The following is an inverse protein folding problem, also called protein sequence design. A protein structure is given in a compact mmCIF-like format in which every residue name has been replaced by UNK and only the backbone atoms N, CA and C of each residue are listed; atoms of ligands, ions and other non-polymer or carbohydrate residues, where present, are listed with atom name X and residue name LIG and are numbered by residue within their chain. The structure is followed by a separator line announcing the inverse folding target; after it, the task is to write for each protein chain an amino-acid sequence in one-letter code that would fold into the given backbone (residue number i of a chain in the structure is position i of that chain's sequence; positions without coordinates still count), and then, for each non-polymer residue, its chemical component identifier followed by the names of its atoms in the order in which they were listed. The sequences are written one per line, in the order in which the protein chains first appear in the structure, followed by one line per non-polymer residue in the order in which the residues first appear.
data_IF_715950604367
#
_entry.id   IF_715950604367
#
_cell.length_a   1.000
_cell.length_b   1.000
_cell.length_c   1.000
_cell.angle_alpha   90.00
_cell.angle_beta   90.00
_cell.angle_gamma   90.00
#
_symmetry.space_group_name_H-M   'P 1'
#
loop_
_entity.id
_entity.type
_entity.pdbx_description
1 polymer ?
#
# COMPACT_ATOMS: atom_id res chain seq x y z
N UNK A 1 -26.38 14.32 -46.43
CA UNK A 1 -25.47 14.76 -45.22
C UNK A 1 -25.85 13.74 -44.07
N UNK A 2 -25.73 12.49 -43.93
CA UNK A 2 -26.06 11.65 -42.79
C UNK A 2 -24.85 10.95 -42.22
N UNK A 3 -23.78 10.62 -42.91
CA UNK A 3 -22.81 9.87 -42.63
C UNK A 3 -21.44 9.73 -41.81
N UNK A 4 -21.43 11.28 -41.06
CA UNK A 4 -20.46 11.23 -40.31
C UNK A 4 -20.70 11.18 -38.85
N UNK A 5 -22.09 10.99 -38.27
CA UNK A 5 -22.38 10.63 -37.27
C UNK A 5 -22.02 8.79 -36.54
N UNK A 6 -22.29 7.84 -37.61
CA UNK A 6 -22.17 6.23 -37.57
C UNK A 6 -20.51 5.78 -37.36
N UNK A 7 -19.66 6.91 -37.97
CA UNK A 7 -17.89 6.83 -37.98
C UNK A 7 -18.02 7.31 -37.02
N UNK A 8 -18.33 8.61 -36.34
CA UNK A 8 -17.67 8.92 -34.46
C UNK A 8 -17.76 8.33 -33.82
N UNK A 9 -19.23 6.98 -33.84
CA UNK A 9 -19.46 6.27 -32.83
C UNK A 9 -18.46 5.34 -33.15
N UNK A 10 -18.25 4.55 -34.19
CA UNK A 10 -17.38 3.89 -34.53
C UNK A 10 -16.25 3.57 -34.33
N UNK A 11 -15.38 4.66 -34.75
CA UNK A 11 -13.96 5.42 -33.97
C UNK A 11 -13.73 5.70 -32.61
N UNK A 12 -15.17 5.85 -31.75
CA UNK A 12 -15.56 5.58 -30.03
C UNK A 12 -15.06 4.68 -29.76
N UNK A 13 -15.17 3.61 -30.57
CA UNK A 13 -15.88 1.96 -29.80
C UNK A 13 -14.49 1.59 -30.59
N UNK A 14 -13.46 1.71 -31.46
CA UNK A 14 -12.23 0.92 -31.29
C UNK A 14 -11.41 1.74 -30.09
N UNK A 15 -11.12 2.89 -29.95
CA UNK A 15 -10.61 3.51 -29.15
C UNK A 15 -10.44 2.98 -27.22
N UNK A 16 -11.85 2.36 -27.41
CA UNK A 16 -11.68 1.69 -25.80
C UNK A 16 -11.58 0.12 -25.93
N UNK A 17 -10.97 -0.42 -26.53
CA UNK A 17 -10.25 -1.81 -26.51
C UNK A 17 -8.86 -1.53 -26.34
N UNK A 18 -7.94 -0.64 -26.15
CA UNK A 18 -6.52 -0.28 -25.51
C UNK A 18 -6.11 -0.46 -24.24
N UNK A 19 -7.29 -0.11 -23.39
CA UNK A 19 -7.69 -0.02 -21.92
C UNK A 19 -6.43 -1.27 -20.77
N UNK A 20 -5.68 -1.28 -20.64
CA UNK A 20 -5.51 -2.52 -19.62
C UNK A 20 -5.87 -1.77 -18.36
N UNK A 21 -6.97 -2.78 -17.99
CA UNK A 21 -7.04 -3.15 -16.50
C UNK A 21 -6.27 -3.60 -15.27
N UNK A 22 -5.90 -2.30 -14.94
CA UNK A 22 -4.97 -2.92 -13.76
C UNK A 22 -5.68 -3.13 -12.88
N UNK A 23 -5.77 -4.63 -11.99
CA UNK A 23 -6.32 -4.74 -10.83
C UNK A 23 -5.55 -3.98 -9.45
N UNK A 24 -5.69 -2.86 -9.35
CA UNK A 24 -4.76 -3.01 -7.88
C UNK A 24 -5.44 -3.44 -6.83
N UNK A 25 -4.84 -4.41 -6.00
CA UNK A 25 -4.98 -4.85 -4.61
C UNK A 25 -5.55 -3.89 -4.13
N UNK A 26 -6.78 -3.40 -3.40
CA UNK A 26 -7.43 -2.94 -2.68
C UNK A 26 -7.94 -3.78 -1.44
N UNK A 27 -7.09 -3.89 -0.37
CA UNK A 27 -6.84 -4.05 0.89
C UNK A 27 -7.35 -3.57 1.56
N UNK A 28 -8.84 -4.57 2.73
CA UNK A 28 -9.77 -3.57 3.49
C UNK A 28 -8.66 -3.08 5.00
N UNK A 29 -7.71 -3.30 4.73
CA UNK A 29 -6.52 -2.51 5.85
C UNK A 29 -6.55 -0.98 5.56
N UNK A 30 -6.45 -0.02 4.61
CA UNK A 30 -6.27 1.23 4.66
C UNK A 30 -7.52 2.09 5.89
N UNK A 31 -8.32 1.13 5.87
CA UNK A 31 -9.79 1.62 7.03
C UNK A 31 -9.13 2.22 8.58
N UNK A 32 -8.05 1.35 8.37
CA UNK A 32 -6.80 1.30 9.89
C UNK A 32 -5.90 1.90 10.03
N UNK A 33 -5.24 1.77 8.56
CA UNK A 33 -3.96 2.54 8.00
C UNK A 33 -4.08 3.26 6.71
N UNK A 34 -3.91 5.02 7.09
CA UNK A 34 -4.61 6.24 5.89
C UNK A 34 -3.26 5.79 5.18
N UNK A 35 -2.22 5.68 6.11
CA UNK A 35 -0.23 5.79 4.77
C UNK A 35 -0.05 4.40 4.06
N UNK A 36 -1.15 3.63 4.11
CA UNK A 36 -0.84 2.50 3.27
C UNK A 36 -1.32 2.87 2.23
N UNK A 37 -2.44 3.96 2.02
CA UNK A 37 -2.97 4.91 0.32
C UNK A 37 -2.12 5.75 0.37
N UNK A 38 -1.95 6.63 0.82
CA UNK A 38 -1.61 7.82 0.62
C UNK A 38 0.13 8.10 1.40
N UNK A 39 0.96 8.51 0.50
CA UNK A 39 2.00 8.56 1.35
C UNK A 39 2.38 9.94 1.81
N UNK A 40 1.65 11.37 1.50
CA UNK A 40 1.86 12.56 1.72
C UNK A 40 1.18 12.18 3.42
N UNK A 41 0.20 11.09 3.76
CA UNK A 41 0.20 11.33 5.39
C UNK A 41 1.34 10.62 6.20
N UNK A 42 2.29 10.73 5.91
CA UNK A 42 3.94 10.07 6.75
C UNK A 42 3.90 11.17 7.31
N UNK A 43 3.63 10.70 9.21
CA UNK A 43 3.88 12.17 9.75
C UNK A 43 3.32 13.17 9.77
N UNK A 44 1.54 12.91 9.32
CA UNK A 44 0.97 14.52 9.15
C UNK A 44 0.51 14.69 10.15
N UNK A 45 0.58 13.79 11.32
CA UNK A 45 -0.78 13.75 13.33
C UNK A 45 0.70 14.26 14.07
N UNK A 46 1.32 14.59 13.27
CA UNK A 46 3.03 14.77 14.40
C UNK A 46 3.20 14.70 15.11
N UNK A 47 3.33 12.77 15.28
CA UNK A 47 3.80 11.86 15.90
C UNK A 47 4.80 10.79 15.16
N UNK A 48 5.28 9.98 16.35
CA UNK A 48 5.96 8.72 15.45
C UNK A 48 4.95 7.69 15.81
N UNK A 49 4.11 6.90 14.78
CA UNK A 49 3.62 6.12 14.62
C UNK A 49 3.83 4.72 14.31
N UNK A 50 3.92 3.48 15.01
CA UNK A 50 4.15 2.27 14.91
C UNK A 50 2.83 1.19 14.56
N UNK A 51 2.58 0.99 14.11
CA UNK A 51 1.06 -0.21 13.15
C UNK A 51 1.63 -1.56 13.30
N UNK A 52 1.40 -2.49 13.85
CA UNK A 52 1.49 -4.12 13.52
C UNK A 52 -0.41 -4.64 13.15
N UNK A 53 -0.03 -4.90 11.91
CA UNK A 53 -1.38 -5.87 12.10
C UNK A 53 -1.48 -7.28 11.02
N UNK A 54 -1.99 -7.91 11.65
CA UNK A 54 -2.08 -9.16 11.29
C UNK A 54 -3.76 -9.44 10.70
N UNK A 55 -3.69 -10.22 9.47
CA UNK A 55 -5.13 -10.13 9.09
C UNK A 55 -5.60 -11.86 8.57
N UNK A 56 -6.54 -12.49 8.67
CA UNK A 56 -6.82 -13.76 8.33
C UNK A 56 -8.51 -13.70 7.88
N UNK A 57 -8.12 -14.01 6.40
CA UNK A 57 -9.90 -14.00 5.81
C UNK A 57 -9.71 -15.25 5.80
N UNK A 58 -11.29 -16.34 5.66
CA UNK A 58 -11.64 -17.16 5.30
C UNK A 58 -11.50 -18.42 6.20
N UNK A 59 -11.49 -18.26 7.43
CA UNK A 59 -11.13 -18.52 8.74
C UNK A 59 -11.83 -20.08 8.47
N UNK A 60 -10.59 -20.59 8.50
CA UNK A 60 -10.93 -22.38 8.52
C UNK A 60 -10.90 -22.88 7.15
N UNK A 61 -10.81 -22.23 6.13
CA UNK A 61 -10.28 -23.11 4.57
C UNK A 61 -8.90 -22.78 4.62
N UNK A 62 -8.41 -24.02 3.74
CA UNK A 62 -6.96 -24.42 3.58
C UNK A 62 -6.18 -23.42 2.80
N UNK A 63 -5.11 -23.05 3.07
CA UNK A 63 -4.88 -21.81 1.89
C UNK A 63 -5.44 -20.69 2.17
N UNK A 64 -6.40 -20.39 3.31
CA UNK A 64 -6.67 -18.89 3.33
C UNK A 64 -5.88 -17.98 3.28
N UNK A 65 -6.41 -16.52 2.54
CA UNK A 65 -5.66 -15.54 2.83
C UNK A 65 -5.39 -15.20 4.05
N UNK A 66 -3.93 -14.68 4.56
CA UNK A 66 -3.53 -14.42 5.59
C UNK A 66 -2.17 -13.01 5.09
N UNK A 67 -2.42 -11.93 5.43
CA UNK A 67 -1.79 -11.23 5.03
C UNK A 67 -1.20 -10.46 6.88
N UNK A 68 0.19 -10.10 7.22
CA UNK A 68 0.92 -9.20 8.02
C UNK A 68 1.54 -7.96 7.16
N UNK A 69 1.25 -7.19 8.10
CA UNK A 69 2.41 -5.90 8.23
C UNK A 69 2.77 -5.22 9.04
N UNK A 70 4.01 -4.49 9.30
CA UNK A 70 4.32 -3.28 9.85
C UNK A 70 4.78 -2.19 9.40
N UNK A 71 3.87 -1.14 9.89
CA UNK A 71 4.39 -0.01 9.55
C UNK A 71 4.62 1.50 10.69
N UNK A 72 5.60 2.14 10.10
CA UNK A 72 6.30 2.94 10.64
C UNK A 72 6.53 3.78 10.24
N UNK A 73 5.77 5.68 10.68
CA UNK A 73 5.73 6.68 10.07
C UNK A 73 5.95 7.57 11.30
N UNK A 74 6.86 8.98 10.66
CA UNK A 74 7.23 9.42 11.85
C UNK A 74 7.43 11.53 11.38
N UNK A 75 6.99 12.05 12.35
CA UNK A 75 7.63 13.74 11.74
C UNK A 75 8.87 14.09 12.21
N UNK A 76 9.68 14.32 11.06
CA UNK A 76 10.88 14.96 11.89
C UNK A 76 10.16 16.59 12.41
N UNK A 77 10.32 16.69 13.83
CA UNK A 77 10.31 17.75 14.53
C UNK A 77 11.50 18.45 15.33
N UNK A 78 10.73 19.82 15.04
CA UNK A 78 12.24 20.79 15.85
C UNK A 78 12.45 20.66 17.16
N UNK A 79 11.57 19.70 18.11
CA UNK A 79 11.48 19.56 19.47
C UNK A 79 10.68 18.55 19.62
N UNK A 80 11.07 17.49 20.67
CA UNK A 80 10.60 16.01 20.53
C UNK A 80 9.61 16.57 21.82
N UNK A 81 8.61 15.57 21.66
CA UNK A 81 7.61 15.96 22.86
C UNK A 81 7.06 14.25 23.12
N UNK A 82 6.26 14.10 24.00
CA UNK A 82 6.09 12.65 24.55
C UNK A 82 4.49 12.64 24.97
N UNK A 83 3.75 12.19 24.10
CA UNK A 83 2.12 12.30 24.54
C UNK A 83 1.81 11.48 25.95
N UNK A 84 1.33 11.96 26.60
CA UNK A 84 1.02 10.81 27.93
C UNK A 84 -0.68 10.82 27.70
N UNK A 85 -1.46 9.82 27.56
CA UNK A 85 -2.69 9.58 27.56
C UNK A 85 -3.11 9.03 28.99
N UNK A 86 -3.85 9.85 29.87
CA UNK A 86 -3.77 9.01 31.32
C UNK A 86 -5.80 8.74 31.33
N UNK A 87 -6.49 7.83 31.63
CA UNK A 87 -7.90 8.13 31.82
C UNK A 87 -8.25 8.64 32.50
N UNK A 88 -8.03 9.54 33.17
CA UNK A 88 -8.05 10.47 34.11
C UNK A 88 -8.49 11.47 33.05
N UNK A 89 -7.30 12.26 32.37
CA UNK A 89 -7.22 13.63 31.92
C UNK A 89 -7.64 13.31 30.18
N UNK A 90 -9.05 13.61 29.91
CA UNK A 90 -9.57 13.35 28.65
C UNK A 90 -8.36 14.61 27.70
N UNK A 91 -7.96 15.92 28.17
CA UNK A 91 -7.67 16.74 26.84
C UNK A 91 -5.95 16.13 26.47
N UNK A 92 -5.73 15.65 25.41
CA UNK A 92 -4.69 15.72 24.83
C UNK A 92 -4.31 16.84 24.35
N UNK A 93 -2.92 17.38 25.28
CA UNK A 93 -2.67 18.65 24.50
C UNK A 93 -1.36 17.83 23.02
N UNK A 94 -1.65 18.54 22.34
CA UNK A 94 -1.24 18.35 20.32
C UNK A 94 -0.32 19.43 20.39
N UNK A 95 1.12 19.37 20.65
CA UNK A 95 1.78 20.45 19.69
C UNK A 95 1.81 20.84 18.96
N UNK A 96 2.34 22.14 18.16
CA UNK A 96 2.44 22.09 16.66
C UNK A 96 3.63 21.90 16.60
N UNK A 97 2.56 20.67 15.17
CA UNK A 97 3.87 20.29 14.48
C UNK A 97 4.95 21.08 13.39
N UNK A 98 5.80 21.52 14.12
CA UNK A 98 6.41 22.73 12.99
C UNK A 98 7.84 21.94 12.74
N UNK A 99 8.08 19.98 12.37
CA UNK A 99 8.60 19.74 11.49
C UNK A 99 7.38 20.05 10.20
N UNK A 100 8.50 20.19 9.22
CA UNK A 100 7.67 19.82 7.85
C UNK A 100 8.28 18.52 6.93
N UNK A 101 8.90 17.88 7.81
CA UNK A 101 9.20 16.74 6.91
C UNK A 101 8.36 15.57 7.34
N UNK A 102 8.18 14.70 6.58
CA UNK A 102 7.59 13.22 7.27
C UNK A 102 8.19 11.90 6.39
N UNK A 103 8.60 10.96 7.63
CA UNK A 103 9.11 9.54 6.68
C UNK A 103 8.11 8.66 6.98
N UNK A 104 8.13 7.57 6.31
CA UNK A 104 7.66 6.18 6.37
C UNK A 104 7.59 5.57 5.92
N UNK A 105 7.47 4.18 6.32
CA UNK A 105 7.84 2.90 5.80
C UNK A 105 7.19 1.58 6.15
N UNK A 106 6.57 0.77 5.36
CA UNK A 106 5.80 -0.42 5.70
C UNK A 106 6.61 -1.24 4.91
N UNK A 107 6.09 -2.67 5.52
CA UNK A 107 7.03 -3.77 4.96
C UNK A 107 5.58 -4.90 5.92
N UNK A 108 4.78 -5.86 3.81
CA UNK A 108 4.13 -6.97 4.45
C UNK A 108 4.56 -7.89 3.51
N UNK A 109 3.31 -8.62 4.06
CA UNK A 109 3.82 -10.40 3.69
C UNK A 109 2.37 -10.79 3.50
N UNK A 110 2.13 -11.39 2.76
CA UNK A 110 0.82 -11.26 1.90
C UNK A 110 0.63 -12.88 1.76
N UNK A 111 0.21 -13.89 2.18
CA UNK A 111 -0.50 -15.33 2.07
C UNK A 111 -1.27 -15.93 1.27
N UNK A 112 -1.58 -15.64 -0.16
CA UNK A 112 -3.27 -16.23 -0.64
C UNK A 112 -2.86 -17.42 -1.56
N UNK A 113 -3.14 -18.60 -0.55
CA UNK A 113 -2.97 -20.42 -0.92
C UNK A 113 -1.49 -20.04 -1.57
N UNK A 114 -1.26 -20.53 -2.59
CA UNK A 114 0.42 -20.87 -3.22
C UNK A 114 1.09 -19.79 -3.34
N UNK A 115 0.85 -18.43 -3.65
CA UNK A 115 1.20 -17.36 -4.09
C UNK A 115 1.72 -16.57 -2.33
N UNK A 116 2.93 -16.53 -2.92
CA UNK A 116 3.25 -15.63 -1.29
C UNK A 116 3.83 -14.31 -1.58
N UNK A 117 3.22 -13.25 -1.64
CA UNK A 117 3.82 -11.93 -1.98
C UNK A 117 4.29 -10.58 -0.64
N UNK A 118 5.79 -10.45 -0.96
CA UNK A 118 5.87 -9.68 0.32
C UNK A 118 6.37 -8.20 -0.30
N UNK A 119 6.44 -7.60 0.30
CA UNK A 119 6.30 -5.93 -0.59
C UNK A 119 7.00 -4.73 0.84
N UNK A 120 7.59 -4.14 0.37
CA UNK A 120 7.90 -2.78 0.98
C UNK A 120 8.17 -1.63 0.39
N UNK A 121 7.77 -0.78 0.80
CA UNK A 121 7.77 0.64 0.37
C UNK A 121 8.16 1.70 1.62
N UNK A 122 8.74 2.88 0.90
CA UNK A 122 9.24 3.62 1.67
C UNK A 122 8.70 5.19 1.22
N UNK A 123 8.77 6.17 1.97
CA UNK A 123 8.03 7.18 1.88
C UNK A 123 8.72 8.18 2.34
N UNK A 124 8.35 9.34 1.13
CA UNK A 124 9.00 10.94 1.93
C UNK A 124 7.55 11.85 1.77
N UNK A 125 7.40 12.55 3.01
CA UNK A 125 6.44 13.47 2.84
C UNK A 125 6.66 14.70 3.44
N UNK A 126 6.00 16.00 2.18
CA UNK A 126 6.33 17.48 2.84
C UNK A 126 4.86 18.08 3.18
N UNK A 127 5.04 18.86 4.12
CA UNK A 127 4.19 19.13 5.33
C UNK A 127 4.25 20.98 5.64
N UNK A 128 3.29 21.62 4.70
CA UNK A 128 3.03 22.94 4.49
C UNK A 128 1.68 23.67 5.24
N UNK A 129 1.76 24.39 5.88
CA UNK A 129 0.62 25.09 7.22
C UNK A 129 0.73 26.02 6.41
N UNK A 130 -0.37 26.09 5.62
CA UNK A 130 -0.88 27.42 4.98
C UNK A 130 -1.96 28.54 6.04
N UNK A 131 -2.29 27.91 6.62
CA UNK A 131 -3.09 28.90 8.29
C UNK A 131 -3.34 27.87 8.81
N UNK A 132 -3.51 28.38 10.02
CA UNK A 132 -3.62 27.50 11.77
C UNK A 132 -4.02 26.25 11.70
N UNK A 133 -5.04 26.20 10.86
CA UNK A 133 -5.59 24.70 11.08
C UNK A 133 -5.62 24.06 9.81
N UNK A 134 -4.75 24.58 8.52
CA UNK A 134 -4.90 23.46 7.16
C UNK A 134 -3.45 23.41 6.94
N UNK A 135 -3.55 21.88 6.81
CA UNK A 135 -1.98 21.67 6.48
C UNK A 135 -2.10 21.34 5.06
N UNK A 136 -1.09 21.43 4.37
CA UNK A 136 -1.10 21.43 2.96
C UNK A 136 0.33 20.00 2.45
N UNK A 137 -0.43 18.79 2.41
CA UNK A 137 0.95 17.59 2.24
C UNK A 137 1.04 17.17 1.45
N UNK A 138 2.34 16.52 0.64
CA UNK A 138 2.75 16.30 -0.46
C UNK A 138 3.77 15.09 -0.34
N UNK A 139 3.54 13.79 -0.97
CA UNK A 139 4.11 12.55 -0.59
C UNK A 139 4.81 11.90 -1.44
N UNK A 140 5.92 11.35 -1.49
CA UNK A 140 6.67 10.59 -3.11
C UNK A 140 6.96 9.28 -2.14
N UNK A 141 6.87 8.57 -2.59
CA UNK A 141 7.05 6.88 -1.88
C UNK A 141 7.49 6.03 -3.56
N UNK A 142 8.08 5.30 -2.65
CA UNK A 142 9.20 3.88 -3.70
C UNK A 142 8.67 2.44 -3.18
N UNK A 143 8.09 1.42 -3.50
CA UNK A 143 7.57 0.77 -3.20
C UNK A 143 8.69 -0.33 -4.18
N UNK A 144 8.41 -1.73 -3.55
CA UNK A 144 9.02 -2.93 -4.27
C UNK A 144 8.69 -4.35 -3.73
N UNK A 145 8.17 -5.15 -4.62
CA UNK A 145 7.25 -6.29 -3.82
C UNK A 145 8.24 -7.61 -4.67
N UNK A 146 8.15 -8.32 -4.16
CA UNK A 146 8.92 -10.15 -4.34
C UNK A 146 7.59 -10.76 -4.53
N UNK A 147 7.68 -11.44 -5.65
CA UNK A 147 6.78 -12.88 -5.21
C UNK A 147 7.10 -14.00 -5.55
N UNK A 148 6.85 -14.87 -4.86
CA UNK A 148 7.26 -16.38 -4.31
C UNK A 148 5.54 -17.16 -4.68
N UNK A 149 5.77 -18.42 -5.49
CA UNK A 149 5.17 -19.22 -5.89
C UNK A 149 5.66 -20.58 -4.86
N UNK A 150 5.29 -21.60 -3.77
CA UNK A 150 5.40 -22.45 -3.35
C UNK A 150 4.76 -23.68 -3.66
N UNK A 151 5.75 -23.86 -4.90
CA UNK A 151 5.57 -25.55 -5.47
C UNK A 151 5.22 -27.23 -4.83
N UNK A 152 5.50 -26.89 -3.13
CA UNK A 152 5.37 -28.14 -2.29
C UNK A 152 3.98 -28.60 -1.88
N UNK A 153 3.49 -27.21 -2.25
CA UNK A 153 1.67 -27.70 -1.51
C UNK A 153 0.76 -27.60 -3.20
N UNK A 154 1.25 -27.99 -4.49
CA UNK A 154 0.53 -28.33 -5.70
C UNK A 154 0.66 -29.90 -6.03
N UNK A 155 -0.48 -30.26 -5.46
CA UNK A 155 -0.44 -31.94 -5.97
C UNK A 155 -0.85 -31.50 -7.69
N UNK A 156 0.46 -31.48 -8.57
CA UNK A 156 0.46 -31.58 -9.62
C UNK A 156 0.30 -32.92 -10.29
N UNK A 157 -0.70 -33.35 -11.57
CA UNK A 157 -1.20 -34.84 -11.59
C UNK A 157 -0.10 -34.98 -12.84
N UNK A 158 0.91 -34.09 -13.28
CA UNK A 158 1.59 -34.77 -14.08
C UNK A 158 3.12 -33.83 -13.60
N UNK A 159 4.43 -34.94 -13.25
CA UNK A 159 5.66 -34.54 -13.03
C UNK A 159 6.48 -34.17 -14.15
N UNK A 160 5.93 -33.86 -15.03
CA UNK A 160 6.91 -33.28 -16.30
C UNK A 160 6.76 -32.31 -16.95
N UNK A 161 6.18 -31.53 -16.56
CA UNK A 161 5.30 -30.22 -16.97
C UNK A 161 6.72 -29.00 -17.08
N UNK A 162 6.77 -28.80 -18.32
CA UNK A 162 7.54 -27.64 -18.79
C UNK A 162 7.86 -26.33 -17.75
N UNK A 163 7.02 -26.02 -17.55
CA UNK A 163 6.66 -24.84 -16.74
C UNK A 163 7.29 -24.97 -15.35
N UNK A 164 7.62 -26.23 -15.01
CA UNK A 164 8.32 -26.59 -13.70
C UNK A 164 9.44 -26.14 -13.61
N UNK A 165 10.42 -25.78 -14.69
CA UNK A 165 11.93 -26.50 -14.48
C UNK A 165 12.26 -25.19 -14.06
N UNK A 166 12.03 -23.88 -13.51
CA UNK A 166 13.25 -23.00 -13.24
C UNK A 166 12.70 -21.46 -13.05
N UNK A 167 11.83 -21.29 -13.90
CA UNK A 167 11.12 -19.69 -13.57
C UNK A 167 9.97 -19.34 -12.67
N UNK A 168 9.48 -20.31 -11.73
CA UNK A 168 8.29 -19.85 -11.01
C UNK A 168 8.51 -19.88 -9.45
N UNK A 169 9.84 -19.96 -9.07
CA UNK A 169 10.81 -19.34 -8.19
C UNK A 169 11.16 -17.82 -8.06
N UNK A 170 11.20 -17.40 -9.09
CA UNK A 170 12.05 -16.27 -9.30
C UNK A 170 11.06 -15.04 -8.73
N UNK A 171 11.57 -14.39 -7.54
CA UNK A 171 11.21 -13.34 -7.07
C UNK A 171 11.36 -12.11 -7.78
N UNK A 172 9.99 -11.72 -8.89
CA UNK A 172 9.74 -10.58 -9.14
C UNK A 172 10.02 -9.35 -8.67
N UNK A 173 11.08 -8.87 -8.58
CA UNK A 173 10.79 -7.62 -7.79
C UNK A 173 10.19 -6.13 -9.04
N UNK A 174 9.22 -6.03 -8.69
CA UNK A 174 8.70 -4.69 -9.41
C UNK A 174 9.04 -3.05 -8.26
N UNK A 175 9.77 -2.63 -8.99
CA UNK A 175 9.76 -1.47 -8.04
C UNK A 175 8.62 -0.42 -8.95
N UNK A 176 8.37 0.23 -8.14
CA UNK A 176 6.64 1.33 -8.11
C UNK A 176 7.07 2.47 -7.61
N UNK A 177 6.44 3.92 -7.88
CA UNK A 177 6.51 4.79 -7.06
C UNK A 177 5.39 6.19 -7.59
N UNK A 178 4.71 6.59 -6.54
CA UNK A 178 3.70 7.11 -6.53
C UNK A 178 4.25 8.45 -5.83
N UNK A 179 3.10 9.46 -6.21
CA UNK A 179 3.52 11.17 -5.90
C UNK A 179 1.71 11.79 -5.19
#
# INVERSE_FOLDING_TARGET
MFLRKPVFILLLFLIGNLTFGQQLPLYSQYLYNKFLINPAVAGSDGYTSVNLTAREQWVGYYGAPRTFSFCWQTRLLKRSYILKQTHVRKEIYRPKSDGKVGFGGYVFSDKNGLIQRTGFQASYAYHMWIENNTQLSMGLSLTGYIYKINEKEINFEDPNEPWLNNNLRRGMFVPDATF
#
